data_IF_402141851548
#
_entry.id   IF_402141851548
#
_cell.length_a   1.000
_cell.length_b   1.000
_cell.length_c   1.000
_cell.angle_alpha   90.00
_cell.angle_beta   90.00
_cell.angle_gamma   90.00
#
_symmetry.space_group_name_H-M   'P 1'
#
loop_
_entity.id
_entity.type
_entity.pdbx_description
1 polymer ?
#
# COMPACT_ATOMS: atom_id res chain seq x y z
N UNK A 1 12.07 -1.89 -16.34
CA UNK A 1 11.82 -2.07 -14.56
C UNK A 1 13.19 -1.77 -14.04
N UNK A 2 13.31 -1.06 -12.88
CA UNK A 2 15.06 -0.73 -12.89
C UNK A 2 15.68 -2.20 -13.11
N UNK A 3 16.67 -1.95 -13.31
CA UNK A 3 17.45 -3.15 -13.82
C UNK A 3 18.58 -4.18 -12.40
N UNK A 4 18.38 -3.14 -11.02
CA UNK A 4 18.68 -3.74 -10.32
C UNK A 4 17.93 -3.99 -9.09
N UNK A 5 17.14 -4.88 -9.24
CA UNK A 5 15.67 -5.37 -8.41
C UNK A 5 16.52 -6.31 -7.36
N UNK A 6 17.78 -6.67 -7.65
CA UNK A 6 18.05 -7.88 -6.80
C UNK A 6 19.02 -7.54 -5.89
N UNK A 7 19.24 -5.92 -5.82
CA UNK A 7 20.45 -5.55 -4.74
C UNK A 7 20.05 -4.93 -3.54
N UNK A 8 19.07 -4.58 -3.07
CA UNK A 8 18.44 -4.11 -2.60
C UNK A 8 17.00 -5.12 -1.90
N UNK A 9 17.09 -4.39 -0.16
CA UNK A 9 15.55 -4.95 0.68
C UNK A 9 15.07 -4.27 0.41
N UNK A 10 14.42 -4.15 -1.02
CA UNK A 10 13.02 -3.85 -1.22
C UNK A 10 12.16 -3.78 -1.16
N UNK A 11 10.91 -3.49 -0.27
CA UNK A 11 9.93 -3.92 -0.23
C UNK A 11 8.89 -3.64 -1.52
N UNK A 12 8.55 -4.82 -2.51
CA UNK A 12 7.23 -4.27 -4.15
C UNK A 12 5.84 -5.08 -3.58
N UNK A 13 4.85 -4.40 -3.94
CA UNK A 13 3.26 -4.90 -3.99
C UNK A 13 2.77 -4.33 -4.68
N UNK A 14 2.43 -5.66 -5.86
CA UNK A 14 1.30 -5.57 -6.67
C UNK A 14 0.24 -4.64 -6.43
N UNK A 15 -0.13 -3.88 -7.28
CA UNK A 15 -1.29 -3.29 -7.25
C UNK A 15 -2.07 -3.00 -8.67
N UNK A 16 -3.58 -2.41 -8.71
CA UNK A 16 -4.11 -2.41 -10.01
C UNK A 16 -3.63 -0.82 -10.39
N UNK A 17 -3.21 -0.60 -11.26
CA UNK A 17 -3.31 0.45 -11.79
C UNK A 17 -4.61 1.59 -11.86
N UNK A 18 -4.81 3.02 -12.32
CA UNK A 18 -6.15 3.76 -12.47
C UNK A 18 -6.40 3.53 -13.89
N UNK A 19 -5.54 2.96 -15.17
CA UNK A 19 -5.70 2.73 -16.18
C UNK A 19 -6.53 1.40 -15.82
N UNK A 20 -6.88 0.89 -14.98
CA UNK A 20 -7.28 -0.42 -14.54
C UNK A 20 -6.54 -1.57 -15.24
N UNK A 21 -5.08 -1.30 -15.62
CA UNK A 21 -3.91 -2.36 -15.59
C UNK A 21 -3.41 -2.78 -14.73
N UNK A 22 -1.95 -3.13 -14.96
CA UNK A 22 -0.84 -3.68 -13.77
C UNK A 22 -0.30 -2.53 -13.56
N UNK A 23 0.22 -2.82 -11.75
CA UNK A 23 0.72 -1.46 -11.29
C UNK A 23 1.85 -2.25 -10.03
N UNK A 24 3.19 -1.69 -9.40
CA UNK A 24 3.23 -1.84 -8.28
C UNK A 24 3.85 -0.60 -7.47
N UNK A 25 3.83 -0.88 -6.38
CA UNK A 25 4.77 0.03 -5.40
C UNK A 25 5.69 -0.84 -4.72
N UNK A 26 7.19 0.28 -5.24
CA UNK A 26 8.23 -0.13 -4.85
C UNK A 26 9.09 0.99 -3.46
N UNK A 27 9.07 0.46 -2.85
CA UNK A 27 9.75 0.79 -1.65
C UNK A 27 11.40 0.62 -1.30
N UNK A 28 12.12 1.45 -1.31
CA UNK A 28 13.01 1.30 -1.09
C UNK A 28 13.73 2.78 0.14
N UNK A 29 14.21 2.28 0.87
CA UNK A 29 14.39 2.76 2.19
C UNK A 29 12.96 4.16 2.80
N UNK A 30 13.15 5.14 2.54
CA UNK A 30 12.02 5.97 2.58
C UNK A 30 11.54 6.35 1.29
N UNK A 31 11.90 5.95 0.14
CA UNK A 31 11.16 6.44 -1.15
C UNK A 31 10.22 5.55 -1.46
N UNK A 32 9.11 5.49 -1.81
CA UNK A 32 8.07 5.03 -1.99
C UNK A 32 7.54 5.33 -3.67
N UNK A 33 7.82 4.39 -4.51
CA UNK A 33 7.79 4.38 -6.17
C UNK A 33 6.45 3.53 -6.45
N UNK A 34 5.48 4.59 -7.55
CA UNK A 34 4.40 4.19 -7.84
C UNK A 34 4.89 3.58 -9.71
N UNK A 35 4.36 2.74 -9.93
CA UNK A 35 4.90 2.07 -11.25
C UNK A 35 3.84 1.75 -11.78
N UNK A 36 3.40 1.78 -13.11
CA UNK A 36 2.50 1.69 -13.82
C UNK A 36 3.06 0.36 -15.11
N UNK A 37 1.89 -0.48 -15.51
CA UNK A 37 2.43 -0.79 -17.15
C UNK A 37 1.64 -0.40 -17.98
N UNK A 38 2.54 0.06 -19.16
CA UNK A 38 1.61 0.52 -20.19
C UNK A 38 1.84 -0.03 -21.23
N UNK A 39 1.21 -0.17 -21.79
CA UNK A 39 1.02 -1.30 -23.46
C UNK A 39 1.07 0.12 -24.26
N UNK A 40 1.64 -0.01 -25.38
CA UNK A 40 1.82 1.20 -27.08
C UNK A 40 1.64 0.55 -28.09
N UNK A 41 1.36 1.18 -29.06
CA UNK A 41 0.19 1.30 -30.05
C UNK A 41 1.29 -0.44 -30.70
N UNK A 42 2.40 -0.08 -30.91
CA UNK A 42 2.91 -1.81 -31.15
C UNK A 42 2.27 -2.73 -30.41
N UNK A 43 2.18 -2.63 -29.45
CA UNK A 43 1.43 -3.83 -28.64
C UNK A 43 2.52 -4.71 -27.93
N UNK A 44 3.86 -3.76 -27.93
CA UNK A 44 4.82 -3.70 -26.55
C UNK A 44 4.43 -3.33 -25.44
N UNK A 45 4.07 -3.94 -24.06
CA UNK A 45 4.49 -3.45 -22.50
C UNK A 45 5.83 -2.61 -22.10
N UNK A 46 5.70 -1.80 -21.60
CA UNK A 46 6.90 -1.07 -20.85
C UNK A 46 6.34 -0.63 -18.96
N UNK A 47 7.29 -0.75 -18.41
CA UNK A 47 6.80 -0.11 -17.05
C UNK A 47 7.48 1.56 -17.40
N UNK A 48 5.87 2.33 -16.88
CA UNK A 48 6.39 3.81 -16.20
C UNK A 48 6.24 4.26 -14.96
N UNK A 49 7.38 4.89 -14.28
CA UNK A 49 7.47 5.59 -13.22
C UNK A 49 6.36 6.86 -13.37
N UNK A 50 5.72 6.58 -12.32
CA UNK A 50 4.01 7.59 -11.92
C UNK A 50 4.56 8.71 -11.24
N UNK A 51 4.91 7.91 -10.09
CA UNK A 51 5.26 8.76 -8.78
C UNK A 51 6.23 8.45 -8.22
N UNK A 52 7.22 9.89 -7.26
CA UNK A 52 7.87 8.99 -6.63
C UNK A 52 7.62 9.60 -5.21
N UNK A 53 7.65 9.33 -3.63
CA UNK A 53 7.78 10.33 -2.61
C UNK A 53 8.54 9.81 -1.81
N UNK A 54 9.10 10.92 -0.76
CA UNK A 54 9.83 10.77 -0.19
C UNK A 54 9.06 10.67 1.26
N UNK A 55 9.19 9.44 1.89
CA UNK A 55 7.81 9.39 3.06
C UNK A 55 8.29 9.80 4.17
N UNK A 56 10.34 9.97 4.55
CA UNK A 56 10.63 10.56 5.32
C UNK A 56 10.22 12.29 5.49
N UNK A 57 9.95 12.98 4.61
CA UNK A 57 9.95 14.12 4.47
C UNK A 57 8.58 14.60 4.54
N UNK A 58 7.53 13.21 4.08
CA UNK A 58 6.11 13.68 3.92
C UNK A 58 5.30 13.32 5.38
N UNK A 59 5.79 12.23 6.29
CA UNK A 59 5.49 12.05 7.39
C UNK A 59 6.34 12.75 8.19
N UNK A 60 7.58 13.60 8.03
CA UNK A 60 8.52 14.09 9.06
C UNK A 60 8.69 12.84 9.93
N UNK A 61 9.35 12.23 9.72
CA UNK A 61 10.48 10.95 10.13
C UNK A 61 11.80 11.16 10.51
N UNK A 62 12.80 10.46 11.56
CA UNK A 62 14.14 10.25 11.25
C UNK A 62 14.18 8.87 10.49
N UNK A 63 15.14 9.33 9.44
CA UNK A 63 15.45 7.57 8.17
C UNK A 63 16.63 6.82 9.39
N UNK A 64 17.51 7.96 10.73
CA UNK A 64 18.55 7.09 11.48
C UNK A 64 17.77 6.17 12.29
N UNK A 65 16.46 6.31 12.84
CA UNK A 65 15.91 6.01 13.54
C UNK A 65 15.05 4.42 13.44
N UNK A 66 14.91 4.00 12.36
CA UNK A 66 14.35 2.71 12.31
C UNK A 66 13.86 2.72 10.39
N UNK A 67 13.21 2.09 9.77
CA UNK A 67 13.09 1.82 8.48
C UNK A 67 11.22 1.63 8.59
N UNK A 68 10.54 1.62 7.02
CA UNK A 68 9.06 1.97 7.01
C UNK A 68 9.06 0.55 5.84
N UNK A 69 7.91 0.11 6.13
CA UNK A 69 7.17 -1.23 5.49
C UNK A 69 6.43 -1.14 4.80
N UNK A 70 5.59 -1.66 3.88
CA UNK A 70 3.94 -1.33 3.51
C UNK A 70 3.40 -2.78 3.98
N UNK A 71 2.47 -2.45 4.95
CA UNK A 71 1.83 -3.12 5.35
C UNK A 71 0.58 -4.04 4.15
N UNK A 72 -0.04 -2.85 3.69
CA UNK A 72 -1.03 -3.31 2.58
C UNK A 72 -1.59 -2.45 1.77
N UNK A 73 -2.33 -2.43 0.71
CA UNK A 73 -2.41 -1.46 -0.01
C UNK A 73 -4.68 -1.40 -0.03
N UNK A 74 -4.88 -0.55 -0.23
CA UNK A 74 -6.85 -0.60 -0.39
C UNK A 74 -7.37 -0.16 -2.01
N UNK A 75 -7.44 -0.84 -2.59
CA UNK A 75 -7.70 -0.68 -4.30
C UNK A 75 -8.21 0.53 -4.46
N UNK A 76 -9.95 0.56 -3.84
CA UNK A 76 -10.67 1.09 -3.89
C UNK A 76 -10.61 2.66 -4.07
N UNK A 77 -9.83 2.75 -2.75
CA UNK A 77 -9.39 3.97 -2.30
C UNK A 77 -8.44 4.53 -2.15
N UNK A 78 -7.38 4.26 -2.97
CA UNK A 78 -6.05 4.03 -3.10
C UNK A 78 -5.04 4.59 -2.45
N UNK A 79 -5.04 3.92 -1.22
CA UNK A 79 -4.54 3.73 0.03
C UNK A 79 -3.21 2.95 0.36
N UNK A 80 -2.12 2.88 1.12
CA UNK A 80 -1.01 2.44 1.62
C UNK A 80 -1.07 2.45 2.68
N UNK A 81 -1.01 1.63 3.15
CA UNK A 81 -0.84 1.17 5.01
C UNK A 81 0.53 1.07 4.81
N UNK A 82 0.78 1.84 6.07
CA UNK A 82 2.99 1.98 6.14
C UNK A 82 2.85 1.53 7.70
N UNK A 83 3.64 0.70 7.78
CA UNK A 83 4.29 0.62 9.24
C UNK A 83 5.73 1.32 8.99
N UNK A 84 5.75 2.22 10.46
CA UNK A 84 7.46 2.93 10.86
C UNK A 84 7.50 2.80 12.26
N UNK A 85 8.47 2.73 13.01
CA UNK A 85 9.09 2.85 13.88
C UNK A 85 8.21 4.14 15.25
N UNK A 86 7.42 4.44 14.66
CA UNK A 86 6.53 5.61 15.56
C UNK A 86 4.95 5.24 15.54
N UNK A 87 4.82 4.29 14.44
CA UNK A 87 3.25 4.19 14.14
C UNK A 87 2.56 3.63 13.02
N UNK A 88 1.48 3.18 12.96
CA UNK A 88 1.05 2.94 11.43
C UNK A 88 0.71 4.24 10.46
N UNK A 89 0.57 3.96 9.12
CA UNK A 89 -0.11 5.46 8.92
C UNK A 89 -1.00 5.05 7.46
N UNK A 90 -1.79 5.20 7.03
CA UNK A 90 -2.65 5.67 5.94
C UNK A 90 -1.95 6.55 5.25
N UNK A 91 -1.97 6.17 4.13
CA UNK A 91 -1.45 7.29 2.96
C UNK A 91 -2.46 7.64 1.94
N UNK A 92 -2.87 7.97 1.56
CA UNK A 92 -3.78 8.55 0.42
C UNK A 92 -2.76 9.03 -1.32
N UNK A 93 -2.32 8.35 -1.97
CA UNK A 93 -1.24 8.06 -3.18
C UNK A 93 -1.79 9.14 -3.83
N UNK A 94 -2.99 9.90 -4.30
CA UNK A 94 -2.95 10.93 -5.07
C UNK A 94 -3.30 12.13 -4.50
N UNK A 95 -3.96 12.46 -3.13
CA UNK A 95 -3.56 13.78 -2.43
C UNK A 95 -2.76 14.25 -2.15
N UNK A 96 -1.78 12.92 -1.99
CA UNK A 96 -0.61 12.78 -0.76
C UNK A 96 -0.99 12.53 1.05
N UNK A 97 -2.25 12.99 1.41
CA UNK A 97 -3.12 13.11 2.20
C UNK A 97 -2.56 12.05 3.72
N UNK A 98 -2.10 12.06 4.73
CA UNK A 98 -2.18 10.84 5.48
C UNK A 98 -2.89 11.10 6.83
N UNK A 99 -2.57 10.04 7.63
CA UNK A 99 -3.37 10.11 9.13
C UNK A 99 -2.77 8.92 9.67
N UNK A 100 -2.11 9.07 11.13
CA UNK A 100 -1.70 8.16 11.97
C UNK A 100 -2.73 7.19 12.79
N UNK A 101 -2.39 6.17 12.19
CA UNK A 101 -3.79 5.41 12.68
C UNK A 101 -3.60 4.53 14.33
N UNK A 102 -2.26 4.81 14.70
CA UNK A 102 -2.25 3.93 15.89
C UNK A 102 -0.52 4.67 15.82
N UNK A 103 -0.27 4.44 17.64
CA UNK A 103 1.55 4.74 17.71
C UNK A 103 2.08 3.10 18.40
N UNK A 104 3.32 3.15 17.28
CA UNK A 104 3.70 1.57 18.03
C UNK A 104 4.47 1.83 19.18
N UNK A 105 4.53 0.74 19.89
CA UNK A 105 5.20 -0.06 20.80
C UNK A 105 5.92 -0.89 20.38
N UNK A 106 5.56 -2.22 19.14
CA UNK A 106 5.83 -3.00 18.92
C UNK A 106 5.65 -3.08 17.43
N UNK A 107 6.30 -3.79 16.50
CA UNK A 107 5.96 -4.92 15.52
C UNK A 107 4.58 -5.45 15.58
N UNK A 108 3.74 -5.21 14.50
CA UNK A 108 2.24 -6.41 14.48
C UNK A 108 2.01 -6.80 13.06
N UNK A 109 1.50 -7.87 13.03
CA UNK A 109 0.98 -7.97 11.85
C UNK A 109 -0.34 -7.38 11.41
N UNK A 110 -0.48 -6.26 10.51
CA UNK A 110 -1.79 -5.92 10.09
C UNK A 110 -1.92 -6.63 8.90
N UNK A 111 -3.25 -7.02 8.92
CA UNK A 111 -3.88 -7.36 7.89
C UNK A 111 -5.06 -6.42 7.37
N UNK A 112 -4.93 -5.70 6.73
CA UNK A 112 -6.38 -4.52 6.14
C UNK A 112 -7.06 -5.13 5.60
N UNK A 113 -8.51 -5.21 5.83
CA UNK A 113 -9.29 -5.52 5.18
C UNK A 113 -10.77 -4.84 4.78
N UNK A 114 -11.32 -4.84 3.07
CA UNK A 114 -12.14 -3.83 3.35
C UNK A 114 -13.54 -3.82 3.83
N UNK A 115 -13.92 -5.30 3.73
CA UNK A 115 -14.94 -5.88 4.45
C UNK A 115 -14.80 -7.35 5.31
N UNK A 116 -15.84 -7.99 6.25
CA UNK A 116 -15.78 -9.03 7.27
C UNK A 116 -17.22 -9.91 6.73
N UNK A 117 -17.27 -10.58 6.48
CA UNK A 117 -18.69 -11.21 6.60
C UNK A 117 -18.67 -11.88 7.98
N UNK A 118 -19.95 -12.25 8.52
CA UNK A 118 -20.29 -12.17 9.81
C UNK A 118 -21.58 -13.49 9.71
N UNK A 119 -20.76 -14.39 9.98
CA UNK A 119 -21.85 -15.18 10.43
C UNK A 119 -22.92 -15.12 11.23
N UNK A 120 -24.21 -14.63 11.08
CA UNK A 120 -25.37 -14.74 11.75
C UNK A 120 -25.69 -15.98 12.65
N UNK A 121 -25.29 -16.21 13.99
CA UNK A 121 -25.72 -17.37 14.73
C UNK A 121 -26.78 -17.43 15.19
N UNK A 122 -27.63 -16.99 14.21
CA UNK A 122 -29.22 -17.86 14.19
C UNK A 122 -29.71 -18.66 13.00
N UNK A 123 -30.08 -20.06 14.03
CA UNK A 123 -30.12 -21.30 13.26
C UNK A 123 -31.06 -21.30 11.95
N UNK A 124 -31.00 -21.66 11.12
CA UNK A 124 -31.64 -21.96 9.73
C UNK A 124 -31.52 -21.04 8.45
N UNK A 125 -30.70 -21.17 7.67
CA UNK A 125 -30.93 -20.07 7.18
C UNK A 125 -30.20 -18.66 6.56
N UNK A 126 -28.95 -18.43 7.78
CA UNK A 126 -28.51 -17.53 7.91
C UNK A 126 -27.80 -17.37 6.78
N UNK A 127 -28.65 -15.79 6.32
CA UNK A 127 -27.76 -14.95 4.68
C UNK A 127 -26.47 -14.30 5.47
N UNK A 128 -25.40 -14.38 4.82
CA UNK A 128 -24.10 -13.85 5.09
C UNK A 128 -24.48 -12.46 4.95
N UNK A 129 -24.10 -11.47 5.96
CA UNK A 129 -24.15 -10.46 6.10
C UNK A 129 -22.63 -9.51 5.34
N UNK A 130 -22.37 -8.56 4.38
CA UNK A 130 -21.67 -8.01 4.30
C UNK A 130 -20.85 -6.59 5.16
N UNK A 131 -20.18 -6.63 6.25
CA UNK A 131 -19.63 -5.50 6.48
C UNK A 131 -18.10 -4.88 5.62
N UNK A 132 -18.59 -3.42 5.56
CA UNK A 132 -18.11 -2.39 5.24
C UNK A 132 -16.94 -1.71 6.31
N UNK A 133 -15.68 -1.69 5.73
CA UNK A 133 -15.06 -0.83 6.99
C UNK A 133 -15.13 0.44 6.83
N UNK A 134 -15.61 1.68 7.33
CA UNK A 134 -16.07 3.32 7.62
C UNK A 134 -15.16 3.57 7.55
#
# INVERSE_FOLDING_TARGET
MPEDVYKYEGHITVIRADSGGLGFLMLTDFTLQLWKRKIHFDGVASWGLEKTIELDKLLSLNPEKGSIMILGFAEENRMVFLGTFIGLFALQLHSLQFKKLSETKRKSHYHPFESVYTADVGGEHGRAELLNNA
#
